data_IF_042033138560
#
_entry.id   IF_042033138560
#
_cell.length_a   1.000
_cell.length_b   1.000
_cell.length_c   1.000
_cell.angle_alpha   90.00
_cell.angle_beta   90.00
_cell.angle_gamma   90.00
#
_symmetry.space_group_name_H-M   'P 1'
#
loop_
_entity.id
_entity.type
_entity.pdbx_description
1 polymer ?
#
# COMPACT_ATOMS: atom_id res chain seq x y z
N UNK A 1 0.88 -20.27 0.38
CA UNK A 1 0.17 -19.68 1.76
C UNK A 1 -0.77 -20.07 2.06
N UNK A 2 -1.99 -19.73 1.41
CA UNK A 2 -3.56 -20.19 1.16
C UNK A 2 -3.45 -21.70 1.79
N UNK A 3 -3.18 -22.65 1.16
CA UNK A 3 -3.36 -24.69 1.15
C UNK A 3 -2.57 -24.80 2.39
N UNK A 4 -1.31 -23.80 3.25
CA UNK A 4 -0.98 -24.13 4.44
C UNK A 4 -1.87 -23.58 5.58
N UNK A 5 -2.19 -22.56 5.34
CA UNK A 5 -3.72 -22.05 6.05
C UNK A 5 -4.37 -23.13 6.52
N UNK A 6 -5.19 -23.38 4.94
CA UNK A 6 -6.00 -24.08 5.14
C UNK A 6 -5.64 -25.70 6.25
N UNK A 7 -4.69 -26.28 5.35
CA UNK A 7 -4.57 -27.66 6.22
C UNK A 7 -4.25 -27.02 7.76
N UNK A 8 -3.89 -26.07 8.06
CA UNK A 8 -3.43 -25.83 9.46
C UNK A 8 -4.57 -25.43 10.03
N UNK A 9 -5.37 -24.47 9.62
CA UNK A 9 -7.03 -24.20 10.29
C UNK A 9 -8.33 -25.56 10.26
N UNK A 10 -7.84 -26.04 9.11
CA UNK A 10 -8.78 -27.21 8.79
C UNK A 10 -10.05 -26.43 8.73
N UNK A 11 -9.60 -25.40 7.78
CA UNK A 11 -11.04 -24.97 7.45
C UNK A 11 -10.86 -24.49 5.41
N UNK A 12 -11.91 -24.38 4.84
CA UNK A 12 -12.20 -24.25 3.42
C UNK A 12 -11.64 -23.53 3.15
N UNK A 13 -12.39 -22.35 3.96
CA UNK A 13 -12.91 -20.82 3.42
C UNK A 13 -11.66 -19.92 4.72
N UNK A 14 -11.64 -18.79 3.85
CA UNK A 14 -10.43 -17.86 4.06
C UNK A 14 -11.05 -16.47 3.96
N UNK A 15 -10.47 -15.79 4.94
CA UNK A 15 -10.03 -14.11 4.42
C UNK A 15 -9.23 -13.50 4.36
N UNK A 16 -8.80 -12.79 3.42
CA UNK A 16 -7.32 -12.64 2.99
C UNK A 16 -7.94 -10.91 3.53
N UNK A 17 -6.84 -10.15 4.30
CA UNK A 17 -6.45 -9.08 4.83
C UNK A 17 -5.49 -8.33 4.34
N UNK A 18 -5.17 -7.16 3.97
CA UNK A 18 -4.13 -6.50 3.72
C UNK A 18 -4.38 -5.05 3.82
N UNK A 19 -2.98 -4.15 4.75
CA UNK A 19 -2.95 -2.47 5.10
C UNK A 19 -2.20 -2.14 3.97
N UNK A 20 -2.66 -1.27 3.38
CA UNK A 20 -1.65 -0.33 2.60
C UNK A 20 -1.15 -0.99 1.69
N UNK A 21 0.07 -0.85 1.50
CA UNK A 21 0.51 -1.92 -0.04
C UNK A 21 0.05 -3.28 0.23
N UNK A 22 0.27 -4.12 1.10
CA UNK A 22 -0.45 -5.35 1.31
C UNK A 22 -1.84 -5.53 0.99
N UNK A 23 -2.45 -4.25 1.11
CA UNK A 23 -3.75 -4.58 0.56
C UNK A 23 -4.14 -4.35 -0.93
N UNK A 24 -2.93 -3.83 -1.63
CA UNK A 24 -2.97 -3.77 -3.25
C UNK A 24 -2.21 -5.04 -3.89
N UNK A 25 -1.50 -5.72 -3.06
CA UNK A 25 -1.05 -7.33 -2.95
C UNK A 25 -2.73 -8.00 -3.58
N UNK A 26 -2.73 -8.45 -1.67
CA UNK A 26 -4.07 -9.03 -1.53
C UNK A 26 -5.53 -9.35 -2.76
N UNK A 27 -5.25 -7.65 -3.23
CA UNK A 27 -6.47 -7.56 -4.03
C UNK A 27 -6.14 -7.74 -5.83
N UNK A 28 -4.74 -7.74 -5.79
CA UNK A 28 -4.13 -7.96 -7.61
C UNK A 28 -4.26 -9.90 -7.45
N UNK A 29 -3.66 -10.25 -6.09
CA UNK A 29 -3.85 -11.73 -5.96
C UNK A 29 -5.24 -12.36 -6.08
N UNK A 30 -6.24 -11.46 -5.39
CA UNK A 30 -7.70 -11.94 -5.89
C UNK A 30 -8.03 -11.85 -7.27
N UNK A 31 -7.93 -11.05 -7.37
CA UNK A 31 -8.65 -10.45 -8.99
C UNK A 31 -8.30 -11.37 -10.14
N UNK A 32 -6.57 -11.89 -9.70
CA UNK A 32 -5.95 -12.69 -11.02
C UNK A 32 -6.46 -14.06 -11.01
N UNK A 33 -6.38 -14.83 -9.45
CA UNK A 33 -6.54 -15.92 -9.36
C UNK A 33 -7.37 -16.38 -9.15
N UNK A 34 -8.51 -15.43 -8.37
CA UNK A 34 -10.20 -15.98 -7.99
C UNK A 34 -10.35 -17.09 -7.30
N UNK A 35 -9.33 -17.09 -6.03
CA UNK A 35 -9.32 -18.42 -5.78
C UNK A 35 -10.95 -18.59 -4.82
N UNK A 36 -11.24 -19.48 -5.11
CA UNK A 36 -12.42 -20.08 -4.18
C UNK A 36 -12.48 -20.14 -2.97
N UNK A 37 -11.40 -20.63 -2.14
CA UNK A 37 -11.03 -20.44 -0.93
C UNK A 37 -11.16 -19.36 0.00
N UNK A 38 -10.79 -18.49 -0.99
CA UNK A 38 -11.19 -16.57 -0.65
C UNK A 38 -12.34 -15.91 -0.41
N UNK A 39 -13.19 -15.83 0.66
CA UNK A 39 -14.51 -15.84 0.66
C UNK A 39 -14.76 -14.19 1.19
N UNK A 40 -13.68 -13.28 1.49
CA UNK A 40 -13.73 -12.35 2.53
C UNK A 40 -12.11 -11.68 2.04
N UNK A 41 -12.34 -10.38 1.42
CA UNK A 41 -11.33 -9.70 1.34
C UNK A 41 -11.71 -8.33 2.29
N UNK A 42 -10.64 -7.96 3.13
CA UNK A 42 -10.38 -6.46 3.55
C UNK A 42 -9.49 -6.50 3.22
N UNK A 43 -9.74 -5.11 2.77
CA UNK A 43 -8.03 -3.57 2.57
C UNK A 43 -8.60 -2.48 2.92
N UNK A 44 -7.39 -2.04 4.05
CA UNK A 44 -7.53 -1.56 4.70
C UNK A 44 -6.22 -0.34 4.15
N UNK A 45 -6.54 1.05 3.84
CA UNK A 45 -5.70 2.27 3.93
C UNK A 45 -4.69 2.16 2.59
N UNK A 46 -5.13 1.12 1.49
CA UNK A 46 -4.59 1.13 0.16
C UNK A 46 -5.06 2.04 -1.08
N UNK A 47 -4.07 2.65 -1.53
CA UNK A 47 -4.79 3.73 -2.63
C UNK A 47 -4.82 2.87 -3.86
N UNK A 48 -5.60 2.65 -4.04
CA UNK A 48 -6.56 2.38 -5.53
C UNK A 48 -6.21 3.71 -6.57
N UNK A 49 -7.07 4.98 -6.30
CA UNK A 49 -6.75 6.23 -6.94
C UNK A 49 -5.80 6.71 -6.30
N UNK A 50 -4.37 6.41 -6.91
CA UNK A 50 -3.00 7.24 -5.80
C UNK A 50 -2.97 8.35 -6.20
N UNK A 51 -3.41 9.14 -7.37
CA UNK A 51 -4.12 10.36 -7.14
C UNK A 51 -5.20 11.15 -6.23
N UNK A 52 -5.66 10.70 -5.87
CA UNK A 52 -6.44 11.47 -5.01
C UNK A 52 -5.57 11.11 -3.58
N UNK A 53 -4.41 10.87 -3.30
CA UNK A 53 -3.87 11.15 -1.98
C UNK A 53 -3.48 12.15 -1.52
N UNK A 54 -4.04 12.83 -1.62
CA UNK A 54 -3.72 14.22 -0.98
C UNK A 54 -2.58 15.04 -1.74
N UNK A 55 -1.47 15.51 -1.00
CA UNK A 55 -0.16 15.67 -1.74
C UNK A 55 0.34 15.12 -1.94
N UNK A 56 0.37 13.89 -1.56
CA UNK A 56 1.60 13.02 -2.14
C UNK A 56 1.24 12.54 -3.21
N UNK A 57 -0.41 12.32 -3.72
CA UNK A 57 -0.81 12.10 -4.99
C UNK A 57 -0.63 12.85 -5.49
N UNK A 58 -1.11 14.26 -5.68
CA UNK A 58 -0.46 15.36 -6.42
C UNK A 58 0.85 15.30 -7.05
N UNK A 59 1.78 15.34 -6.05
CA UNK A 59 3.50 14.92 -5.87
C UNK A 59 3.63 13.60 -7.45
N UNK A 60 3.13 12.53 -7.02
CA UNK A 60 3.20 11.56 -8.31
C UNK A 60 2.68 12.14 -9.04
N UNK A 61 1.38 12.87 -9.50
CA UNK A 61 0.65 13.26 -10.70
C UNK A 61 2.00 13.98 -11.47
N UNK A 62 2.79 14.78 -10.41
CA UNK A 62 3.33 15.64 -11.43
C UNK A 62 4.57 15.36 -12.10
N UNK A 63 5.04 14.34 -11.06
CA UNK A 63 6.65 13.57 -11.59
C UNK A 63 5.84 12.81 -12.61
N UNK A 64 5.08 11.81 -12.65
CA UNK A 64 4.33 11.40 -13.61
C UNK A 64 4.17 11.88 -15.22
N UNK A 65 3.43 13.17 -15.03
CA UNK A 65 3.34 13.96 -16.02
C UNK A 65 4.94 14.45 -16.76
N UNK A 66 5.98 14.81 -15.75
CA UNK A 66 7.38 15.04 -15.99
C UNK A 66 7.82 14.35 -16.67
N UNK A 67 8.15 12.90 -15.86
CA UNK A 67 8.81 12.20 -16.64
C UNK A 67 8.48 10.99 -18.17
N UNK A 68 6.87 11.05 -17.93
CA UNK A 68 6.37 10.76 -19.54
C UNK A 68 6.31 11.59 -20.55
N UNK A 69 6.67 12.91 -20.44
CA UNK A 69 6.40 13.54 -21.56
C UNK A 69 7.69 13.40 -22.50
N UNK A 70 8.76 13.32 -22.13
CA UNK A 70 10.28 12.75 -22.52
C UNK A 70 9.76 10.76 -23.22
N UNK A 71 9.61 9.96 -24.03
CA UNK A 71 9.63 9.04 -24.26
C UNK A 71 10.95 8.34 -23.96
N UNK A 72 12.05 8.56 -24.25
CA UNK A 72 13.18 8.11 -23.67
C UNK A 72 13.78 8.12 -21.97
N UNK A 73 13.25 9.39 -21.52
CA UNK A 73 13.34 9.33 -19.71
C UNK A 73 12.22 8.33 -19.48
N UNK A 74 10.91 8.27 -19.71
CA UNK A 74 9.78 7.52 -19.68
C UNK A 74 10.26 5.78 -19.55
N UNK A 75 11.54 5.37 -20.51
CA UNK A 75 11.76 4.26 -20.80
C UNK A 75 12.91 3.82 -20.05
N UNK A 76 14.01 4.48 -19.67
CA UNK A 76 14.75 4.68 -19.04
C UNK A 76 14.45 4.11 -16.99
N UNK A 77 13.20 5.26 -17.07
CA UNK A 77 12.58 5.80 -15.55
C UNK A 77 11.92 4.02 -15.27
N UNK A 78 11.08 3.87 -16.29
CA UNK A 78 10.22 2.42 -16.15
C UNK A 78 10.85 1.36 -16.35
N UNK A 79 11.65 1.14 -16.97
CA UNK A 79 12.38 0.12 -18.05
C UNK A 79 13.88 -0.61 -17.36
N UNK A 80 14.35 0.54 -17.49
CA UNK A 80 15.92 0.26 -17.63
C UNK A 80 16.88 0.83 -16.15
N UNK A 81 15.64 1.73 -15.03
CA UNK A 81 16.46 2.13 -14.19
C UNK A 81 17.05 0.69 -13.28
N UNK A 82 18.45 1.20 -12.82
CA UNK A 82 18.61 -0.26 -11.80
C UNK A 82 17.70 -0.27 -10.94
N UNK A 83 17.61 -1.30 -10.11
CA UNK A 83 16.78 -1.83 -9.24
C UNK A 83 17.43 -1.65 -7.62
N UNK A 84 18.73 -1.73 -7.45
CA UNK A 84 19.88 -1.56 -6.65
C UNK A 84 19.89 -0.14 -6.43
N UNK A 85 19.17 1.05 -7.53
CA UNK A 85 19.36 2.16 -7.25
C UNK A 85 18.10 2.65 -6.17
N UNK A 86 17.02 2.25 -6.82
CA UNK A 86 15.71 2.26 -6.10
C UNK A 86 15.65 1.31 -4.63
N UNK A 87 16.44 0.55 -4.16
CA UNK A 87 16.28 -0.30 -3.12
C UNK A 87 16.43 0.90 -1.74
N UNK A 88 15.34 0.44 -1.42
CA UNK A 88 15.50 1.53 0.63
C UNK A 88 16.17 0.79 1.70
N UNK A 89 16.85 1.20 2.10
CA UNK A 89 16.90 0.69 3.71
C UNK A 89 16.08 0.54 4.62
N UNK A 90 15.93 -0.30 5.10
CA UNK A 90 14.53 -0.34 6.62
C UNK A 90 14.78 1.10 7.42
N UNK A 91 16.14 1.58 7.54
CA UNK A 91 16.50 2.64 8.46
C UNK A 91 15.58 4.15 7.21
N UNK A 92 16.07 4.03 6.44
CA UNK A 92 15.41 5.05 5.85
C UNK A 92 13.63 4.91 5.19
N UNK A 93 13.41 3.57 5.27
CA UNK A 93 11.83 3.65 5.34
C UNK A 93 11.34 4.11 6.75
N UNK A 94 12.10 3.74 7.50
CA UNK A 94 11.44 4.55 8.95
C UNK A 94 11.48 5.87 9.00
N UNK A 95 12.88 6.35 8.68
CA UNK A 95 12.77 8.25 8.47
C UNK A 95 11.58 8.61 7.53
N UNK A 96 11.40 7.68 5.86
CA UNK A 96 10.50 8.28 5.27
C UNK A 96 8.92 8.64 6.16
N UNK A 97 8.47 7.60 7.24
CA UNK A 97 7.16 7.36 7.37
C UNK A 97 7.11 8.65 8.76
N UNK A 98 8.19 8.85 9.70
CA UNK A 98 8.15 9.37 10.70
C UNK A 98 8.39 11.08 9.60
N UNK A 99 8.93 11.14 8.95
CA UNK A 99 8.42 12.92 8.00
C UNK A 99 6.80 12.97 7.24
N UNK A 100 6.36 11.99 7.36
CA UNK A 100 5.15 12.35 6.56
C UNK A 100 4.41 13.12 7.62
N UNK A 101 4.69 12.91 8.52
CA UNK A 101 3.56 13.55 10.35
C UNK A 101 5.16 13.99 10.71
N UNK A 102 5.67 15.24 10.48
CA UNK A 102 6.68 15.42 11.45
C UNK A 102 6.37 16.43 12.89
N UNK A 103 5.23 16.77 12.77
CA UNK A 103 4.78 17.80 14.16
C UNK A 103 3.90 16.33 14.62
N UNK A 104 3.41 15.49 14.36
CA UNK A 104 2.48 14.59 15.10
C UNK A 104 3.41 13.49 15.84
N UNK A 105 4.53 13.10 14.93
CA UNK A 105 5.60 12.57 15.71
C UNK A 105 6.51 13.34 16.73
N UNK A 106 6.64 14.32 16.88
CA UNK A 106 7.00 15.64 17.87
C UNK A 106 6.32 15.62 18.65
N UNK A 107 5.00 15.55 19.16
CA UNK A 107 4.03 16.13 19.56
C UNK A 107 3.86 14.68 20.60
N UNK A 108 3.85 13.83 19.77
CA UNK A 108 3.83 12.18 20.37
C UNK A 108 4.61 12.07 21.50
N UNK A 109 5.57 12.29 21.09
CA UNK A 109 7.06 11.90 22.29
C UNK A 109 6.85 13.47 23.38
N UNK A 110 6.33 14.34 23.38
CA UNK A 110 5.95 15.23 24.06
C UNK A 110 5.03 14.95 25.09
N UNK A 111 3.87 14.25 24.35
CA UNK A 111 3.06 13.49 24.90
C UNK A 111 2.93 12.36 26.15
N UNK A 112 3.96 11.54 25.29
CA UNK A 112 4.91 10.61 25.99
C UNK A 112 5.49 10.59 27.06
N UNK A 113 6.58 11.77 27.34
CA UNK A 113 7.12 12.26 28.16
C UNK A 113 6.42 13.04 28.98
N UNK A 114 5.31 13.70 28.86
CA UNK A 114 4.02 14.45 30.34
C UNK A 114 3.33 12.92 31.01
N UNK A 115 3.35 12.11 30.37
CA UNK A 115 2.40 10.77 30.67
C UNK A 115 2.90 9.68 30.58
N UNK A 116 4.25 9.57 31.73
CA UNK A 116 4.76 8.15 31.56
C UNK A 116 4.66 7.44 32.62
N UNK A 117 3.21 7.82 33.71
CA UNK A 117 2.70 7.07 34.34
C UNK A 117 1.25 6.88 33.79
N UNK A 118 1.51 6.73 32.70
CA UNK A 118 0.25 5.91 31.70
C UNK A 118 0.54 4.91 31.15
N UNK A 119 0.68 3.74 31.63
CA UNK A 119 1.31 2.73 31.35
C UNK A 119 0.78 1.96 30.14
N UNK A 120 -0.71 2.16 29.53
CA UNK A 120 -1.43 2.09 28.22
C UNK A 120 -0.75 3.15 27.04
N UNK A 121 -0.66 3.94 27.63
CA UNK A 121 0.06 4.88 26.35
C UNK A 121 2.08 4.50 26.08
N UNK A 122 2.21 4.00 26.88
CA UNK A 122 3.76 3.53 26.89
C UNK A 122 3.74 2.21 26.24
N UNK A 123 3.19 1.62 26.20
CA UNK A 123 3.05 0.08 25.54
C UNK A 123 2.67 0.52 24.21
N UNK A 124 1.77 1.71 23.74
CA UNK A 124 1.11 1.96 21.92
C UNK A 124 2.24 2.25 21.49
N UNK A 125 2.88 3.39 22.61
CA UNK A 125 4.18 4.00 22.03
C UNK A 125 5.15 3.31 21.82
N UNK A 126 5.51 2.22 22.60
CA UNK A 126 6.83 1.67 22.63
C UNK A 126 6.49 0.45 20.96
N UNK A 127 5.18 -0.18 21.01
CA UNK A 127 4.73 -1.22 20.29
C UNK A 127 4.88 -0.35 18.59
N UNK A 128 4.63 1.38 18.50
CA UNK A 128 4.61 1.67 17.27
C UNK A 128 6.28 2.54 16.78
N UNK A 129 7.10 2.87 18.13
CA UNK A 129 8.52 2.88 17.72
C UNK A 129 9.18 1.94 17.58
N UNK A 130 8.77 0.39 18.34
CA UNK A 130 9.45 -0.98 17.80
C UNK A 130 9.20 -1.10 16.00
N UNK A 131 7.97 -0.99 15.70
CA UNK A 131 7.46 -1.62 14.18
C UNK A 131 8.27 -0.54 13.42
N UNK A 132 8.03 0.96 13.70
CA UNK A 132 9.15 2.06 12.76
C UNK A 132 10.04 1.96 12.59
N UNK A 133 11.05 1.51 14.02
CA UNK A 133 12.72 1.35 14.16
C UNK A 133 12.84 -0.29 13.37
N UNK A 134 11.99 -1.17 13.22
CA UNK A 134 12.73 -2.47 12.67
C UNK A 134 11.92 -2.09 11.39
N UNK A 135 11.46 -1.50 10.49
CA UNK A 135 11.46 -1.48 9.24
C UNK A 135 12.50 -2.16 8.21
N UNK A 136 11.49 -3.52 7.42
CA UNK A 136 12.56 -3.90 6.14
C UNK A 136 12.83 -2.81 5.20
N UNK A 137 13.95 -3.85 4.72
CA UNK A 137 14.59 -3.32 3.21
C UNK A 137 13.60 -3.53 2.26
N UNK A 138 13.34 -2.51 1.59
CA UNK A 138 12.66 -3.00 0.61
C UNK A 138 13.31 -3.24 -0.69
N UNK A 139 13.55 -4.30 -1.56
CA UNK A 139 13.92 -4.71 -2.67
C UNK A 139 13.49 -3.70 -4.00
N UNK A 140 14.59 -3.43 -4.90
CA UNK A 140 14.24 -2.52 -5.87
C UNK A 140 13.13 -2.79 -6.79
N UNK A 141 12.94 -4.10 -7.05
CA UNK A 141 12.05 -4.46 -7.59
C UNK A 141 10.66 -4.21 -6.90
N UNK A 142 10.01 -3.87 -6.11
CA UNK A 142 9.31 -3.93 -4.98
C UNK A 142 8.70 -2.51 -5.67
N UNK A 143 9.85 -1.45 -5.17
CA UNK A 143 10.07 0.33 -5.52
C UNK A 143 9.50 0.39 -6.56
N UNK A 144 9.85 -0.51 -7.85
CA UNK A 144 9.99 -0.24 -8.93
C UNK A 144 8.55 -0.41 -9.41
N UNK A 145 7.74 -1.38 -8.72
CA UNK A 145 6.34 -1.95 -8.88
C UNK A 145 5.42 -0.66 -8.60
N UNK A 146 5.51 -0.61 -6.98
CA UNK A 146 4.85 0.18 -6.33
C UNK A 146 5.26 1.76 -6.70
N UNK A 147 6.10 2.67 -6.77
CA UNK A 147 6.74 3.95 -7.07
C UNK A 147 6.14 4.12 -8.38
N UNK A 148 6.92 3.31 -9.58
CA UNK A 148 6.17 3.60 -10.93
C UNK A 148 5.15 3.35 -11.42
N UNK A 149 4.96 1.44 -11.36
CA UNK A 149 3.94 1.20 -11.94
C UNK A 149 3.03 1.54 -11.34
N UNK A 150 2.19 1.58 -9.73
CA UNK A 150 1.16 1.59 -9.14
C UNK A 150 0.83 3.38 -8.80
N UNK A 151 1.71 4.13 -7.76
CA UNK A 151 1.37 5.30 -7.74
C UNK A 151 1.88 6.28 -8.84
N UNK A 152 2.72 6.21 -9.79
CA UNK A 152 3.19 6.98 -10.91
C UNK A 152 2.27 6.75 -12.15
N UNK A 153 2.14 6.04 -12.43
CA UNK A 153 0.92 5.42 -13.55
C UNK A 153 -0.74 5.12 -13.25
N UNK A 154 -0.50 4.88 -11.57
CA UNK A 154 -2.11 5.06 -11.16
C UNK A 154 -2.94 4.09 -12.11
N UNK A 155 -2.88 2.78 -12.61
CA UNK A 155 -4.23 2.26 -13.50
C UNK A 155 -4.82 1.63 -12.74
N UNK A 156 -4.57 1.69 -11.28
CA UNK A 156 -6.02 0.41 -10.36
C UNK A 156 -7.27 1.88 -10.55
N UNK A 157 -6.92 3.10 -10.62
CA UNK A 157 -8.28 4.13 -10.57
C UNK A 157 -9.18 3.65 -12.25
N UNK A 158 -8.48 3.08 -13.24
CA UNK A 158 -9.17 2.31 -14.12
C UNK A 158 -9.79 0.85 -14.18
N UNK A 159 -9.74 0.50 -12.80
CA UNK A 159 -10.17 -1.08 -12.54
C UNK A 159 -8.90 -2.10 -13.03
N UNK A 160 -7.64 -2.12 -13.19
CA UNK A 160 -7.34 -2.51 -14.01
C UNK A 160 -5.18 -2.32 -13.98
N UNK A 161 -4.65 -3.71 -13.98
CA UNK A 161 -3.09 -3.18 -14.27
C UNK A 161 -2.60 -4.00 -14.59
N UNK A 162 -1.72 -3.86 -15.52
CA UNK A 162 -1.10 -4.74 -16.71
C UNK A 162 0.68 -5.21 -16.40
N UNK A 163 0.73 -6.00 -15.47
CA UNK A 163 2.26 -6.69 -15.02
C UNK A 163 2.62 -7.45 -15.92
N UNK A 164 4.29 -7.91 -16.13
CA UNK A 164 4.88 -8.37 -16.83
C UNK A 164 3.54 -9.53 -18.16
N UNK A 165 3.06 -8.55 -18.87
CA UNK A 165 2.15 -8.84 -20.27
C UNK A 165 1.01 -9.27 -19.70
N UNK A 166 0.68 -9.58 -18.57
CA UNK A 166 -0.81 -9.97 -17.99
C UNK A 166 -1.87 -9.21 -17.55
N UNK A 167 -2.99 -8.64 -17.68
CA UNK A 167 -3.68 -7.85 -17.69
C UNK A 167 -4.36 -8.28 -16.11
N UNK A 168 -4.63 -7.54 -15.41
CA UNK A 168 -5.45 -8.06 -13.77
C UNK A 168 -6.63 -7.11 -14.00
N UNK A 169 -7.79 -7.21 -14.29
CA UNK A 169 -8.86 -6.40 -13.80
C UNK A 169 -9.46 -6.34 -12.60
N UNK A 170 -9.58 -5.55 -11.91
CA UNK A 170 -10.32 -5.34 -10.43
C UNK A 170 -12.15 -6.16 -10.64
N UNK A 171 -12.38 -6.20 -11.82
CA UNK A 171 -14.06 -6.68 -11.88
C UNK A 171 -13.90 -7.97 -11.54
N UNK A 172 -13.18 -9.17 -11.75
CA UNK A 172 -12.96 -10.48 -11.11
C UNK A 172 -12.97 -10.57 -9.79
N UNK A 173 -13.03 -9.59 -8.94
CA UNK A 173 -13.34 -10.11 -7.52
C UNK A 173 -14.54 -9.72 -7.02
N UNK A 174 -15.27 -11.37 -7.22
CA UNK A 174 -16.45 -11.46 -6.46
C UNK A 174 -16.81 -11.87 -4.86
N UNK A 175 -15.94 -11.54 -4.14
CA UNK A 175 -16.06 -12.24 -2.91
C UNK A 175 -16.43 -11.35 -2.25
N UNK A 176 -16.50 -11.22 -0.81
CA UNK A 176 -16.94 -10.02 -0.38
C UNK A 176 -16.40 -9.05 0.35
N UNK A 177 -16.21 -7.99 0.09
CA UNK A 177 -15.03 -7.13 0.00
C UNK A 177 -15.61 -5.55 1.14
N UNK A 178 -14.34 -6.00 1.75
CA UNK A 178 -15.03 -4.66 3.25
C UNK A 178 -13.20 -3.55 2.89
N UNK A 179 -13.65 -2.39 2.47
CA UNK A 179 -12.55 -1.36 2.25
C UNK A 179 -12.59 -0.54 3.30
N UNK A 180 -11.24 -0.05 3.75
CA UNK A 180 -11.28 1.03 4.92
C UNK A 180 -10.41 1.87 4.71
N UNK A 181 -10.46 2.86 5.36
CA UNK A 181 -9.72 4.21 5.07
C UNK A 181 -9.51 5.11 6.73
N UNK A 182 -8.66 5.73 7.29
CA UNK A 182 -8.05 6.52 8.25
C UNK A 182 -8.82 7.42 7.86
N UNK A 183 -9.60 8.37 8.60
CA UNK A 183 -10.75 9.62 8.70
C UNK A 183 -9.41 10.77 8.32
N UNK A 184 -8.06 10.09 8.73
CA UNK A 184 -6.95 11.48 9.03
C UNK A 184 -6.15 10.97 8.48
N UNK A 185 -6.11 9.68 7.76
CA UNK A 185 -4.60 9.17 7.08
C UNK A 185 -4.07 10.44 5.77
N UNK A 186 -3.07 10.93 6.10
CA UNK A 186 -2.80 11.82 5.32
C UNK A 186 -1.57 11.54 4.06
N UNK A 187 -1.69 9.97 4.01
CA UNK A 187 -0.91 8.95 2.77
C UNK A 187 -2.28 8.29 2.27
N UNK A 188 -2.86 7.89 2.46
CA UNK A 188 -4.38 7.23 1.91
C UNK A 188 -5.39 7.47 2.18
N UNK A 189 -5.72 8.80 1.44
CA UNK A 189 -7.25 9.63 1.67
C UNK A 189 -8.72 8.11 1.78
N UNK A 190 -9.91 8.53 1.74
CA UNK A 190 -10.57 7.80 1.48
C UNK A 190 -10.84 7.76 -0.17
N UNK A 191 -10.61 9.06 -0.47
CA UNK A 191 -11.14 9.06 -1.73
C UNK A 191 -10.36 8.52 -2.49
N UNK A 192 -8.71 7.57 -2.28
CA UNK A 192 -7.98 6.90 -2.72
C UNK A 192 -8.44 5.60 -2.70
N UNK A 193 -8.95 5.20 -1.35
CA UNK A 193 -9.40 4.04 -1.44
C UNK A 193 -10.64 3.25 -1.50
N UNK A 194 -11.71 4.15 -1.56
CA UNK A 194 -12.73 3.63 -1.36
C UNK A 194 -13.39 3.58 -3.57
N UNK A 195 -12.52 3.72 -4.29
CA UNK A 195 -12.80 3.36 -5.51
C UNK A 195 -13.19 2.12 -5.82
N UNK A 196 -11.98 1.13 -4.86
CA UNK A 196 -11.92 -0.29 -5.25
C UNK A 196 -13.70 -1.02 -5.01
N UNK A 197 -14.63 -0.40 -3.85
CA UNK A 197 -15.83 -0.50 -4.05
C UNK A 197 -16.60 -0.94 -4.99
N UNK A 198 -16.42 0.02 -6.29
CA UNK A 198 -17.10 0.30 -7.33
C UNK A 198 -16.41 -0.50 -8.52
N UNK A 199 -15.30 -1.03 -8.40
CA UNK A 199 -14.43 -1.32 -9.28
C UNK A 199 -14.20 -3.33 -9.67
N UNK A 200 -15.41 -3.27 -8.85
CA UNK A 200 -15.20 -4.62 -8.17
C UNK A 200 -16.41 -5.14 -8.46
N UNK A 201 -17.03 -6.70 -8.56
CA UNK A 201 -18.42 -7.40 -8.43
C UNK A 201 -18.63 -7.57 -7.34
N UNK A 202 -18.20 -7.22 -6.28
CA UNK A 202 -18.39 -7.71 -4.42
C UNK A 202 -19.66 -7.18 -3.71
#
# INVERSE_FOLDING_TARGET
CIEAIQKHSKSKEISLHGWSMAGIFVTLYTARHQPDAVKNLIVLGSPIDSYASGYIGRLYKTLAYVTTRNPMIKDYIYNRLPKLMIHSPGFLNSLGFKLLDPKGWIDGNIQLLKNLDNLKLVQEDATLSHFLNNMIDYPGGINQDMLFNVWMQNPLKNGAITLKNKTIELKNIDCSLLVGAGKSDQLVTSEAAFPLTQLTNS
#
